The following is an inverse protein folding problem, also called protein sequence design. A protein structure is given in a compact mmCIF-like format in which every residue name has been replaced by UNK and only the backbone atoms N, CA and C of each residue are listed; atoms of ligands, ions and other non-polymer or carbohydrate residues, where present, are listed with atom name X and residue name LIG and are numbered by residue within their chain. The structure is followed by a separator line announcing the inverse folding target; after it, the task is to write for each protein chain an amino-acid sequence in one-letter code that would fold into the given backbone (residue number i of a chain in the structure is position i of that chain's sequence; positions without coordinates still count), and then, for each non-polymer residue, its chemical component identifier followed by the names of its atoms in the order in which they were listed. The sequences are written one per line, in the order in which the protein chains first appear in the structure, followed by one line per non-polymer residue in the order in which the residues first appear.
data_IF_300633161730
#
_entry.id   IF_300633161730
#
_cell.length_a   1.000
_cell.length_b   1.000
_cell.length_c   1.000
_cell.angle_alpha   90.00
_cell.angle_beta   90.00
_cell.angle_gamma   90.00
#
_symmetry.space_group_name_H-M   'P 1'
#
loop_
_entity.id
_entity.type
_entity.pdbx_description
1 polymer ?
#
# COMPACT_ATOMS: atom_id res chain seq x y z
N UNK A 1 31.92 -23.50 -15.68
CA UNK A 1 30.41 -23.82 -14.88
C UNK A 1 29.47 -23.08 -15.88
N UNK A 2 28.30 -24.33 -15.20
CA UNK A 2 27.08 -23.95 -16.07
C UNK A 2 26.11 -22.37 -15.81
N UNK A 3 25.60 -22.37 -17.05
CA UNK A 3 24.56 -20.94 -16.99
C UNK A 3 23.78 -21.22 -15.77
N UNK A 4 22.92 -22.35 -15.37
CA UNK A 4 21.91 -22.89 -14.65
C UNK A 4 22.52 -22.26 -13.09
N UNK A 5 24.19 -22.65 -12.95
CA UNK A 5 24.58 -22.76 -11.42
C UNK A 5 24.62 -20.53 -11.51
N UNK A 6 25.35 -20.31 -12.36
CA UNK A 6 25.52 -18.85 -12.88
C UNK A 6 24.03 -17.98 -11.99
N UNK A 7 22.84 -18.54 -12.68
CA UNK A 7 21.67 -17.99 -12.76
C UNK A 7 21.12 -18.23 -11.40
N UNK A 8 21.14 -19.57 -10.95
CA UNK A 8 21.25 -19.37 -9.32
C UNK A 8 21.46 -18.79 -8.39
N UNK A 9 22.40 -18.29 -8.43
CA UNK A 9 23.64 -17.52 -7.67
C UNK A 9 23.52 -16.10 -7.73
N UNK A 10 23.23 -15.23 -8.93
CA UNK A 10 22.49 -14.55 -9.25
C UNK A 10 21.12 -13.73 -9.40
N UNK A 11 20.60 -14.86 -9.16
CA UNK A 11 18.70 -14.39 -8.99
C UNK A 11 18.41 -13.89 -7.36
N UNK A 12 18.94 -14.44 -6.61
CA UNK A 12 18.65 -13.97 -5.39
C UNK A 12 19.73 -12.41 -5.06
N UNK A 13 20.56 -11.94 -5.63
CA UNK A 13 21.22 -11.14 -6.04
C UNK A 13 20.13 -9.95 -6.44
N UNK A 14 19.93 -10.15 -7.57
CA UNK A 14 19.49 -9.62 -8.77
C UNK A 14 17.83 -8.58 -8.10
N UNK A 15 16.85 -9.63 -7.61
CA UNK A 15 15.83 -9.22 -6.82
C UNK A 15 15.95 -8.26 -5.13
N UNK A 16 17.29 -8.84 -4.46
CA UNK A 16 17.14 -7.92 -3.28
C UNK A 16 17.92 -6.72 -3.50
N UNK A 17 18.73 -6.40 -4.49
CA UNK A 17 19.10 -4.99 -4.81
C UNK A 17 18.34 -4.51 -5.48
N UNK A 18 18.00 -5.00 -6.33
CA UNK A 18 16.82 -3.55 -7.24
C UNK A 18 15.76 -3.50 -6.47
N UNK A 19 15.56 -2.16 -7.05
CA UNK A 19 14.10 -1.18 -6.95
C UNK A 19 13.01 -1.50 -8.01
N UNK A 20 11.59 -2.43 -7.83
CA UNK A 20 11.17 -2.85 -8.60
C UNK A 20 10.13 -1.78 -8.21
N UNK A 21 10.03 -0.35 -9.50
CA UNK A 21 8.90 0.32 -10.10
C UNK A 21 7.98 0.14 -10.98
N UNK A 22 6.44 -0.38 -10.38
CA UNK A 22 5.57 -1.23 -11.60
C UNK A 22 5.07 0.10 -12.04
N UNK A 23 5.03 0.63 -12.67
CA UNK A 23 4.16 1.53 -13.56
C UNK A 23 2.77 1.37 -13.90
N UNK A 24 1.86 0.57 -13.23
CA UNK A 24 0.93 0.01 -13.57
C UNK A 24 -0.41 -0.13 -12.12
N UNK A 25 -1.47 -0.05 -12.26
CA UNK A 25 -2.41 0.49 -11.29
C UNK A 25 -2.20 -0.72 -10.04
N UNK A 26 -2.70 -0.55 -8.94
CA UNK A 26 -2.47 -1.97 -8.02
C UNK A 26 -3.38 -3.39 -8.94
N UNK A 27 -4.64 -3.68 -9.56
CA UNK A 27 -4.69 -4.36 -10.15
C UNK A 27 -3.75 -4.86 -11.24
N UNK A 28 -3.18 -4.41 -11.92
CA UNK A 28 -2.07 -4.77 -13.09
C UNK A 28 -0.96 -5.48 -12.06
N UNK A 29 -0.42 -4.64 -10.91
CA UNK A 29 0.76 -4.39 -10.36
C UNK A 29 0.77 -6.17 -8.85
N UNK A 30 -0.24 -6.20 -9.00
CA UNK A 30 -0.56 -7.54 -8.19
C UNK A 30 0.12 -8.63 -9.27
N UNK A 31 -0.52 -8.76 -10.70
CA UNK A 31 0.02 -9.55 -11.68
C UNK A 31 1.39 -10.00 -11.54
N UNK A 32 2.48 -8.92 -11.29
CA UNK A 32 3.73 -9.22 -11.69
C UNK A 32 4.66 -10.10 -10.55
N UNK A 33 4.31 -9.71 -9.05
CA UNK A 33 5.31 -10.21 -8.64
C UNK A 33 4.02 -11.87 -8.81
N UNK A 34 3.08 -12.22 -9.00
CA UNK A 34 2.58 -13.41 -9.25
C UNK A 34 3.69 -14.70 -10.24
N UNK A 35 3.83 -13.49 -11.36
CA UNK A 35 4.81 -14.15 -12.29
C UNK A 35 5.83 -14.52 -12.37
N UNK A 36 6.62 -13.75 -11.46
CA UNK A 36 7.97 -14.33 -10.73
C UNK A 36 8.12 -15.84 -10.17
N UNK A 37 6.84 -16.11 -9.86
CA UNK A 37 6.77 -17.66 -9.37
C UNK A 37 7.46 -17.13 -7.92
N UNK A 38 7.32 -18.33 -7.27
CA UNK A 38 7.41 -18.24 -5.63
C UNK A 38 9.29 -18.33 -5.16
N UNK A 39 9.92 -19.10 -6.10
CA UNK A 39 11.34 -18.65 -6.05
C UNK A 39 11.67 -17.55 -6.42
N UNK A 40 11.42 -17.06 -6.90
CA UNK A 40 12.00 -15.34 -7.42
C UNK A 40 11.99 -14.70 -6.16
N UNK A 41 10.23 -14.35 -6.15
CA UNK A 41 9.45 -13.25 -5.18
C UNK A 41 10.34 -13.55 -3.46
N UNK A 42 10.63 -14.72 -3.35
CA UNK A 42 11.08 -14.86 -1.76
C UNK A 42 11.78 -13.93 -1.75
N UNK A 43 13.18 -13.19 -3.03
CA UNK A 43 14.22 -12.54 -2.92
C UNK A 43 13.93 -11.03 -2.76
N UNK A 44 12.63 -10.77 -3.11
CA UNK A 44 12.36 -9.33 -3.68
C UNK A 44 12.53 -8.28 -2.12
N UNK A 45 12.95 -7.67 -2.17
CA UNK A 45 12.92 -6.62 -0.97
C UNK A 45 12.19 -5.06 -1.12
N UNK A 46 12.22 -4.66 -2.69
CA UNK A 46 11.41 -3.40 -2.62
C UNK A 46 11.21 -3.15 -3.75
N UNK A 47 9.98 -2.70 -3.64
CA UNK A 47 8.70 -2.63 -4.26
C UNK A 47 8.03 -1.45 -4.22
N UNK A 48 7.68 -0.80 -5.28
CA UNK A 48 6.60 0.57 -5.47
C UNK A 48 5.55 0.41 -6.79
N UNK A 49 4.45 0.44 -6.10
CA UNK A 49 3.44 0.55 -6.97
C UNK A 49 2.61 1.47 -6.51
N UNK A 50 1.61 1.85 -8.15
CA UNK A 50 0.46 2.82 -8.41
C UNK A 50 -0.17 2.56 -7.09
N UNK A 51 -0.78 3.10 -6.06
CA UNK A 51 -2.06 3.33 -5.47
C UNK A 51 -2.79 3.64 -5.38
N UNK A 52 -4.52 3.25 -5.81
CA UNK A 52 -5.80 4.10 -5.88
C UNK A 52 -6.36 3.64 -4.37
N UNK A 53 -6.52 4.32 -3.90
CA UNK A 53 -7.07 4.22 -2.82
C UNK A 53 -8.32 4.61 -2.08
N UNK A 54 -9.10 4.21 -3.66
CA UNK A 54 -10.56 5.27 -3.68
C UNK A 54 -11.66 3.74 -3.63
N UNK A 55 -12.71 3.76 -2.43
CA UNK A 55 -13.74 3.01 -1.94
C UNK A 55 -14.66 3.34 -3.24
N UNK A 56 -15.25 2.20 -3.88
CA UNK A 56 -16.14 2.39 -4.80
C UNK A 56 -17.28 3.55 -4.77
N UNK A 57 -17.77 4.78 -5.61
CA UNK A 57 -18.60 4.99 -5.42
C UNK A 57 -20.15 5.22 -4.95
N UNK A 58 -20.18 3.63 -4.80
CA UNK A 58 -21.22 2.66 -3.82
C UNK A 58 -20.30 1.45 -3.27
N UNK A 59 -20.35 1.96 -1.86
CA UNK A 59 -19.20 0.97 -1.05
C UNK A 59 -19.88 -0.37 -0.77
N UNK A 60 -21.44 -0.25 -1.24
CA UNK A 60 -22.52 -1.69 -1.00
C UNK A 60 -22.73 -2.01 -2.31
N UNK A 61 -22.93 -1.69 -3.64
CA UNK A 61 -23.14 -2.52 -4.76
C UNK A 61 -22.28 -3.15 -6.05
N UNK A 62 -20.96 -2.53 -5.53
CA UNK A 62 -20.12 -3.51 -6.10
C UNK A 62 -18.71 -3.60 -5.30
N UNK A 63 -18.08 -5.07 -5.55
CA UNK A 63 -17.08 -5.54 -4.83
C UNK A 63 -15.80 -4.57 -4.67
N UNK A 64 -15.32 -4.89 -3.45
CA UNK A 64 -14.60 -3.64 -2.69
C UNK A 64 -12.93 -4.25 -3.65
N UNK A 65 -12.74 -3.31 -5.00
CA UNK A 65 -11.81 -4.01 -5.70
C UNK A 65 -10.47 -3.39 -5.75
N UNK A 66 -10.74 -2.36 -4.62
CA UNK A 66 -9.13 -1.92 -3.73
C UNK A 66 -8.74 -2.61 -2.86
N UNK A 67 -9.95 -3.43 -2.13
CA UNK A 67 -9.62 -4.48 -0.53
C UNK A 67 -9.90 -5.67 -1.42
N UNK A 68 -9.65 -6.31 -2.06
CA UNK A 68 -9.74 -7.44 -2.55
C UNK A 68 -8.45 -7.78 -3.70
N UNK A 69 -7.82 -6.46 -4.09
CA UNK A 69 -6.28 -6.46 -5.00
C UNK A 69 -5.17 -5.87 -3.91
N UNK A 70 -5.41 -5.53 -2.82
CA UNK A 70 -4.79 -5.35 -1.62
C UNK A 70 -4.36 -6.68 -1.22
N UNK A 71 -6.06 -7.27 -0.78
CA UNK A 71 -5.53 -8.41 -0.15
C UNK A 71 -4.83 -9.32 -0.46
N UNK A 72 -4.77 -9.51 -2.26
CA UNK A 72 -4.09 -10.16 -3.60
C UNK A 72 -2.93 -10.07 -3.36
N UNK A 73 -2.37 -8.63 -3.18
CA UNK A 73 -1.19 -8.09 -2.96
C UNK A 73 -0.54 -8.65 -1.67
N UNK A 74 -1.16 -8.40 -0.62
CA UNK A 74 -0.77 -8.81 0.92
C UNK A 74 -0.34 -10.25 0.59
N UNK A 75 -1.20 -11.01 0.18
CA UNK A 75 -1.20 -12.85 0.26
C UNK A 75 0.08 -12.83 -0.67
N UNK A 76 0.56 -12.44 -2.25
CA UNK A 76 1.31 -13.02 -2.51
C UNK A 76 2.81 -12.77 -1.83
N UNK A 77 2.54 -11.53 -1.30
CA UNK A 77 3.97 -11.21 -0.52
C UNK A 77 3.98 -12.16 0.52
N UNK A 78 3.05 -12.58 1.58
CA UNK A 78 3.46 -13.40 2.67
C UNK A 78 4.23 -14.17 2.22
N UNK A 79 4.97 -14.75 0.97
CA UNK A 79 5.93 -15.68 0.68
C UNK A 79 7.17 -15.11 0.72
N UNK A 80 7.51 -13.74 0.83
CA UNK A 80 8.94 -13.04 0.49
C UNK A 80 9.70 -13.14 2.29
N UNK A 81 10.66 -13.35 2.20
CA UNK A 81 11.23 -13.11 3.81
C UNK A 81 11.44 -12.21 4.21
N UNK A 82 11.21 -11.05 3.46
CA UNK A 82 10.92 -9.54 4.00
C UNK A 82 10.99 -8.94 3.29
N UNK A 83 10.20 -7.92 3.39
CA UNK A 83 10.25 -6.36 2.16
C UNK A 83 11.18 -5.51 3.00
N UNK A 84 11.44 -5.04 2.93
CA UNK A 84 12.45 -3.80 3.16
C UNK A 84 11.53 -2.21 2.86
N UNK A 85 10.98 -2.44 1.85
CA UNK A 85 10.38 -0.76 1.54
C UNK A 85 8.95 -1.74 0.69
N UNK A 86 8.34 -1.34 0.94
CA UNK A 86 6.69 -0.75 0.09
C UNK A 86 6.62 0.04 -0.01
N UNK A 87 6.23 0.84 -0.91
CA UNK A 87 6.29 2.12 -1.64
C UNK A 87 4.41 1.88 -2.53
N UNK A 88 3.95 3.29 -1.86
CA UNK A 88 2.53 3.39 -2.46
C UNK A 88 2.91 4.53 -2.92
N UNK A 89 2.53 4.85 -4.20
CA UNK A 89 2.39 5.97 -5.11
C UNK A 89 0.88 6.66 -5.37
N UNK A 90 0.81 8.07 -4.92
CA UNK A 90 -0.74 8.53 -5.15
C UNK A 90 0.04 9.82 -5.45
N UNK A 91 0.50 9.96 -6.58
CA UNK A 91 1.49 11.14 -7.11
C UNK A 91 0.39 11.83 -8.19
N UNK A 92 -0.77 11.10 -8.86
CA UNK A 92 -1.30 11.55 -10.23
C UNK A 92 -2.49 12.48 -9.82
N UNK A 93 -2.46 14.06 -10.69
CA UNK A 93 -3.14 14.33 -10.54
C UNK A 93 -4.83 13.81 -10.73
N UNK A 94 -5.13 13.32 -11.50
CA UNK A 94 -6.95 12.59 -11.38
C UNK A 94 -6.97 12.17 -9.90
N UNK A 95 -6.11 11.21 -9.70
CA UNK A 95 -6.11 10.38 -8.02
C UNK A 95 -6.73 11.75 -6.64
N UNK A 96 -5.38 12.90 -7.17
CA UNK A 96 -5.61 14.30 -5.94
C UNK A 96 -7.07 14.95 -6.00
N UNK A 97 -7.05 15.20 -7.75
CA UNK A 97 -8.91 15.36 -7.25
C UNK A 97 -9.76 14.44 -6.99
N UNK A 98 -9.71 13.38 -7.32
CA UNK A 98 -10.47 12.52 -6.75
C UNK A 98 -10.61 12.40 -5.14
N UNK A 99 -9.39 12.66 -4.61
CA UNK A 99 -8.88 12.39 -3.31
C UNK A 99 -10.17 13.87 -2.75
N UNK A 100 -9.60 14.75 -3.39
CA UNK A 100 -10.61 16.22 -2.36
C UNK A 100 -12.03 16.10 -2.52
N UNK A 101 -12.68 15.45 -3.75
CA UNK A 101 -13.90 15.23 -4.14
C UNK A 101 -14.13 14.35 -2.69
N UNK A 102 -13.67 13.20 -2.52
CA UNK A 102 -13.88 12.62 -1.91
C UNK A 102 -13.58 13.36 0.16
N UNK A 103 -12.95 13.50 0.04
CA UNK A 103 -12.70 14.34 1.74
C UNK A 103 -13.80 15.17 1.73
N UNK A 104 -13.98 15.99 0.74
CA UNK A 104 -15.39 16.70 0.93
C UNK A 104 -16.76 16.17 0.99
N UNK A 105 -16.89 14.84 0.48
CA UNK A 105 -18.19 14.44 0.69
C UNK A 105 -18.07 13.69 1.99
N UNK A 106 -17.08 13.14 2.88
CA UNK A 106 -16.73 12.41 3.93
C UNK A 106 -17.17 14.03 5.02
N UNK A 107 -16.66 14.93 4.23
CA UNK A 107 -16.48 15.96 5.28
C UNK A 107 -18.56 16.54 5.40
N UNK A 108 -19.03 16.37 4.43
CA UNK A 108 -20.46 16.82 4.44
C UNK A 108 -21.31 15.72 5.07
N UNK A 109 -20.60 14.31 5.49
CA UNK A 109 -21.59 13.47 5.94
C UNK A 109 -22.37 12.14 5.43
N UNK A 110 -22.34 12.82 3.86
CA UNK A 110 -22.79 11.65 3.03
C UNK A 110 -22.86 10.49 3.73
N UNK A 111 -24.34 10.10 3.63
CA UNK A 111 -24.69 8.78 4.84
C UNK A 111 -23.76 7.91 4.03
N UNK A 112 -23.65 7.45 2.68
CA UNK A 112 -22.71 6.38 2.12
C UNK A 112 -21.50 6.34 2.41
N UNK A 113 -20.98 7.20 2.80
CA UNK A 113 -19.43 6.59 3.29
C UNK A 113 -19.80 7.04 4.70
N UNK A 114 -20.56 7.28 5.55
CA UNK A 114 -20.33 7.02 7.08
C UNK A 114 -20.09 5.07 7.18
N UNK A 115 -20.30 4.20 5.98
CA UNK A 115 -19.76 3.05 6.24
C UNK A 115 -17.96 3.14 5.97
N UNK A 116 -17.40 4.14 6.33
CA UNK A 116 -15.80 3.79 5.80
C UNK A 116 -15.66 4.39 7.28
N UNK A 117 -15.86 5.18 7.84
CA UNK A 117 -15.79 5.51 9.27
C UNK A 117 -15.78 4.14 10.62
N UNK A 118 -15.24 3.16 10.21
CA UNK A 118 -15.68 1.83 10.73
C UNK A 118 -14.36 2.24 11.64
N UNK A 119 -14.21 1.54 13.41
CA UNK A 119 -13.06 2.22 14.37
C UNK A 119 -12.02 1.31 13.48
N UNK A 120 -10.73 1.74 14.30
CA UNK A 120 -9.69 1.01 13.44
C UNK A 120 -9.21 0.89 12.04
N UNK A 121 -9.87 1.50 10.94
CA UNK A 121 -9.83 1.52 9.49
C UNK A 121 -9.52 3.09 9.11
N UNK A 122 -8.48 2.97 7.70
CA UNK A 122 -8.44 4.30 7.41
C UNK A 122 -9.44 4.66 6.57
N UNK A 123 -9.56 6.09 6.39
CA UNK A 123 -10.87 6.73 5.38
C UNK A 123 -10.11 6.90 4.23
N UNK A 124 -8.95 7.87 3.92
CA UNK A 124 -9.28 8.36 2.72
C UNK A 124 -7.64 7.04 2.14
N UNK A 125 -6.96 6.34 3.20
CA UNK A 125 -6.08 5.31 2.74
C UNK A 125 -6.86 3.79 2.97
N UNK A 126 -7.69 3.57 2.53
CA UNK A 126 -8.81 2.32 2.32
C UNK A 126 -8.25 1.20 1.32
N UNK A 127 -7.87 0.08 1.87
CA UNK A 127 -7.07 -1.11 1.44
C UNK A 127 -5.39 -0.88 2.12
N UNK A 128 -4.95 -0.24 2.77
CA UNK A 128 -3.65 0.03 2.71
C UNK A 128 -3.71 -1.18 4.42
N UNK A 129 -4.99 -1.32 5.29
CA UNK A 129 -4.93 -2.15 6.21
C UNK A 129 -4.89 -3.66 5.72
N UNK A 130 -4.81 -4.36 4.32
CA UNK A 130 -4.33 -5.20 4.27
C UNK A 130 -2.81 -5.98 4.22
N UNK A 131 -1.97 -4.89 4.45
CA UNK A 131 -0.81 -4.55 4.88
C UNK A 131 -0.36 -4.96 6.09
N UNK A 132 -1.40 -4.92 6.99
CA UNK A 132 -1.37 -5.48 8.54
C UNK A 132 -1.03 -6.97 8.26
N UNK A 133 -1.46 -7.75 7.03
CA UNK A 133 -0.91 -9.07 7.57
C UNK A 133 0.73 -9.97 7.22
N UNK A 134 1.32 -8.68 6.53
CA UNK A 134 2.70 -8.71 6.25
C UNK A 134 3.51 -8.95 7.55
N UNK A 135 4.19 -10.16 8.08
CA UNK A 135 4.65 -10.09 8.85
C UNK A 135 6.30 -9.12 9.26
N UNK A 136 6.58 -9.43 8.00
CA UNK A 136 8.28 -8.96 7.91
C UNK A 136 8.08 -7.31 7.16
N UNK A 137 6.89 -6.38 6.77
CA UNK A 137 7.17 -5.37 6.62
C UNK A 137 8.17 -4.43 7.13
N UNK A 138 9.42 -4.08 6.31
CA UNK A 138 10.19 -2.93 7.28
C UNK A 138 9.99 -2.17 6.78
N UNK A 139 9.59 -1.09 5.55
CA UNK A 139 8.87 0.27 5.83
C UNK A 139 7.81 0.25 4.77
N UNK A 140 6.83 0.89 5.09
CA UNK A 140 5.89 1.54 4.50
C UNK A 140 6.13 3.12 4.08
N UNK A 141 6.05 3.01 2.63
CA UNK A 141 6.32 4.77 2.29
C UNK A 141 4.96 4.86 1.64
N UNK A 142 4.80 6.05 1.86
CA UNK A 142 3.39 6.40 1.31
C UNK A 142 3.90 8.00 0.52
N UNK A 143 3.73 8.24 -0.38
CA UNK A 143 4.36 9.60 -2.10
C UNK A 143 3.24 9.77 -2.39
N UNK A 144 2.96 11.16 -1.60
CA UNK A 144 1.80 11.74 -2.54
C UNK A 144 1.50 13.10 -1.38
N UNK A 145 0.24 13.99 -1.47
CA UNK A 145 0.44 15.57 -1.31
C UNK A 145 -0.67 14.94 0.22
N UNK A 146 0.84 15.53 1.19
CA UNK A 146 0.70 14.99 2.71
C UNK A 146 -0.72 15.60 2.74
N UNK A 147 -1.31 16.87 2.68
CA UNK A 147 -2.13 17.64 3.26
C UNK A 147 -3.36 17.24 2.81
N UNK A 148 -3.42 16.77 1.55
CA UNK A 148 -4.60 15.55 0.89
C UNK A 148 -5.13 14.11 1.52
N UNK A 149 -3.64 13.20 1.67
CA UNK A 149 -3.48 12.03 2.41
C UNK A 149 -3.53 11.64 4.16
N UNK A 150 -3.48 12.62 4.28
CA UNK A 150 -3.48 12.90 6.28
C UNK A 150 -4.56 13.90 6.55
N UNK A 151 -5.73 13.98 5.55
CA UNK A 151 -6.46 14.93 6.03
C UNK A 151 -7.47 14.62 7.23
N UNK A 152 -7.43 13.72 7.57
CA UNK A 152 -8.65 12.44 8.51
C UNK A 152 -7.61 12.40 9.56
N UNK A 153 -7.96 12.44 11.16
CA UNK A 153 -7.58 12.36 12.20
C UNK A 153 -7.37 10.69 11.84
N UNK A 154 -8.30 9.74 11.41
CA UNK A 154 -8.42 8.59 11.34
C UNK A 154 -7.42 8.01 10.55
N UNK A 155 -6.81 8.41 9.32
CA UNK A 155 -6.00 8.06 8.69
C UNK A 155 -4.84 7.88 9.17
N UNK A 156 -4.39 9.35 10.02
CA UNK A 156 -3.11 9.67 10.78
C UNK A 156 -2.95 8.35 11.62
N UNK A 157 -4.36 8.39 12.83
CA UNK A 157 -4.40 7.69 13.82
C UNK A 157 -3.88 6.18 13.66
N UNK A 158 -4.38 5.48 12.37
CA UNK A 158 -4.42 4.32 11.91
C UNK A 158 -2.63 4.20 11.28
N UNK A 159 -2.05 4.97 10.66
CA UNK A 159 -0.65 4.80 10.67
C UNK A 159 -0.07 4.98 11.59
N UNK A 160 -0.51 5.88 12.77
CA UNK A 160 0.56 5.86 13.80
C UNK A 160 0.24 4.40 14.87
N UNK A 161 -0.92 3.43 14.70
CA UNK A 161 -1.15 2.47 15.33
C UNK A 161 0.28 1.56 14.70
N UNK A 162 -0.26 1.96 13.14
CA UNK A 162 0.67 0.54 12.18
C UNK A 162 1.76 0.92 12.58
N UNK A 163 2.58 2.06 12.79
CA UNK A 163 3.84 1.97 13.07
C UNK A 163 4.23 1.32 14.58
N UNK A 164 3.96 1.45 15.05
CA UNK A 164 3.78 0.89 16.27
C UNK A 164 3.70 -0.78 16.78
N UNK A 165 3.53 -1.49 15.46
CA UNK A 165 3.12 -2.31 15.29
C UNK A 165 1.82 -3.33 15.61
N UNK A 166 0.91 -2.27 15.59
CA UNK A 166 -0.66 -2.59 16.06
C UNK A 166 -0.98 -3.29 14.86
N UNK A 167 -2.30 -4.26 14.65
CA UNK A 167 -3.10 -4.56 13.69
C UNK A 167 -4.54 -3.50 13.94
N UNK A 168 -4.67 -2.18 13.96
CA UNK A 168 -5.89 -1.33 14.52
C UNK A 168 -7.01 -2.17 13.33
N UNK A 169 -7.14 -2.60 12.14
CA UNK A 169 -8.31 -3.03 11.55
C UNK A 169 -7.86 -4.61 11.93
N UNK A 170 -7.30 -5.41 12.11
CA UNK A 170 -7.68 -6.69 12.77
C UNK A 170 -6.71 -7.69 12.26
N UNK A 171 -6.23 -7.52 11.13
CA UNK A 171 -5.69 -7.82 9.82
C UNK A 171 -4.66 -8.70 10.22
N UNK A 172 -4.25 -9.89 10.52
CA UNK A 172 -3.07 -10.35 10.82
C UNK A 172 -2.74 -10.72 12.21
N UNK A 173 -1.75 -11.56 12.66
CA UNK A 173 -1.06 -11.70 13.94
C UNK A 173 -0.28 -10.63 14.46
N UNK A 174 -0.51 -10.40 15.66
CA UNK A 174 -0.01 -9.70 16.94
C UNK A 174 1.66 -10.24 16.78
N UNK A 175 2.90 -9.80 16.52
CA UNK A 175 4.23 -10.51 16.16
C UNK A 175 4.93 -9.53 16.69
N UNK A 176 4.99 -8.74 17.61
CA UNK A 176 5.86 -7.64 18.04
C UNK A 176 6.32 -6.61 17.06
N UNK A 177 6.15 -6.82 15.30
CA UNK A 177 6.92 -6.33 14.02
C UNK A 177 6.40 -4.90 14.53
N UNK A 178 7.52 -3.84 13.91
CA UNK A 178 7.26 -2.44 14.37
C UNK A 178 7.88 -1.94 12.64
N UNK A 179 6.71 -2.03 11.47
CA UNK A 179 7.12 -1.53 9.94
C UNK A 179 7.46 -0.07 10.67
N UNK A 180 8.38 0.82 9.76
CA UNK A 180 8.44 2.14 9.67
C UNK A 180 7.40 2.93 8.82
N UNK A 181 6.65 3.74 9.03
CA UNK A 181 6.17 4.41 7.97
C UNK A 181 6.15 5.89 8.00
N UNK A 182 6.53 6.43 6.37
CA UNK A 182 6.69 7.06 5.79
C UNK A 182 5.66 7.81 5.35
N UNK A 183 4.69 8.82 5.38
CA UNK A 183 4.23 10.03 3.81
C UNK A 183 5.17 11.01 3.90
N UNK A 184 5.27 10.93 2.35
CA UNK A 184 6.48 11.92 1.64
C UNK A 184 5.80 12.63 0.67
N UNK A 185 6.48 13.85 0.70
CA UNK A 185 5.83 14.61 -1.02
C UNK A 185 6.25 14.14 -1.97
N UNK A 186 5.97 14.13 -3.38
CA UNK A 186 6.68 13.97 -4.71
C UNK A 186 8.07 14.60 -4.88
N UNK A 187 8.91 14.18 -4.68
CA UNK A 187 9.77 15.34 -5.84
C UNK A 187 9.86 15.81 -6.13
N UNK A 188 9.91 17.48 -5.96
CA UNK A 188 9.51 18.74 -7.21
C UNK A 188 8.31 19.30 -6.74
N UNK A 189 7.36 18.67 -6.48
CA UNK A 189 6.21 19.42 -5.75
C UNK A 189 6.31 20.67 -4.40
N UNK A 190 6.21 21.94 -4.59
CA UNK A 190 6.04 22.94 -4.02
C UNK A 190 5.11 22.57 -2.08
N UNK A 191 5.56 22.83 -1.49
CA UNK A 191 4.14 22.59 -0.20
C UNK A 191 3.41 23.55 -0.34
N UNK A 192 3.62 24.80 -1.13
CA UNK A 192 2.69 26.30 -1.33
C UNK A 192 1.80 26.45 -2.77
N UNK A 193 1.89 25.34 -3.54
CA UNK A 193 0.77 25.73 -4.77
C UNK A 193 -0.34 25.10 -4.66
N UNK A 194 -1.00 24.85 -3.04
CA UNK A 194 -2.61 24.32 -2.97
C UNK A 194 -3.31 24.88 -2.65
#
# INVERSE_FOLDING_TARGET
MTCKKVYNEAMPLFYSETFFAISANINTAVSWPAGIGAQGRRHIRRLSVHFDSIPPLRPRMNGNEVQDTMQAMSEILMDVDRIDVLELLIVDKQHEHYLVCMAARIHLKIPWYNVLREPGKPLLLHGIEQLERLPRLGCLRIVGHVGLLLRFPEDRAYLEAFAEGKKPAGLGEENEHKPVVQVLMPEGMNPDES
#
